data_IF_370907936504
#
_entry.id   IF_370907936504
#
_cell.length_a   1.000
_cell.length_b   1.000
_cell.length_c   1.000
_cell.angle_alpha   90.00
_cell.angle_beta   90.00
_cell.angle_gamma   90.00
#
_symmetry.space_group_name_H-M   'P 1'
#
loop_
_entity.id
_entity.type
_entity.pdbx_description
1 polymer ?
#
# COMPACT_ATOMS: atom_id res chain seq x y z
N UNK A 1 1.34 -45.86 10.53
CA UNK A 1 1.05 -45.07 8.96
C UNK A 1 0.18 -43.81 9.19
N UNK A 2 -0.89 -43.81 10.19
CA UNK A 2 -1.36 -42.93 10.90
C UNK A 2 -0.58 -41.64 11.03
N UNK A 3 0.54 -42.00 12.10
CA UNK A 3 1.50 -40.93 12.49
C UNK A 3 1.95 -39.89 11.51
N UNK A 4 2.34 -40.27 10.49
CA UNK A 4 3.17 -39.69 9.53
C UNK A 4 1.99 -38.57 9.12
N UNK A 5 0.58 -39.00 8.71
CA UNK A 5 -0.03 -38.10 8.08
C UNK A 5 -0.63 -37.16 9.37
N UNK A 6 -0.42 -37.51 10.42
CA UNK A 6 -0.97 -36.77 11.49
C UNK A 6 0.09 -35.03 11.71
N UNK A 7 1.48 -35.63 11.11
CA UNK A 7 2.91 -34.84 11.65
C UNK A 7 2.82 -33.80 10.36
N UNK A 8 2.98 -34.42 9.23
CA UNK A 8 2.69 -33.54 7.96
C UNK A 8 1.46 -32.84 8.04
N UNK A 9 0.00 -33.04 8.40
CA UNK A 9 -0.75 -32.04 8.51
C UNK A 9 -0.77 -31.00 9.49
N UNK A 10 0.15 -31.28 10.37
CA UNK A 10 0.23 -30.35 11.89
C UNK A 10 0.85 -29.39 11.78
N UNK A 11 2.17 -29.89 10.70
CA UNK A 11 2.87 -28.92 10.44
C UNK A 11 2.57 -28.21 9.34
N UNK A 12 2.24 -28.56 8.60
CA UNK A 12 1.19 -28.05 7.47
C UNK A 12 0.30 -26.80 7.96
N UNK A 13 -0.90 -26.93 9.45
CA UNK A 13 -1.22 -26.31 9.50
C UNK A 13 -0.44 -25.66 10.65
N UNK A 14 0.71 -25.73 11.23
CA UNK A 14 1.34 -24.86 11.51
C UNK A 14 2.06 -23.64 11.03
N UNK A 15 2.84 -24.17 9.95
CA UNK A 15 3.34 -23.20 8.66
C UNK A 15 2.37 -22.23 8.25
N UNK A 16 1.12 -22.65 7.82
CA UNK A 16 -0.44 -21.60 7.98
C UNK A 16 -0.93 -20.91 8.41
N UNK A 17 -0.30 -21.35 9.84
CA UNK A 17 -0.87 -20.89 10.89
C UNK A 17 -0.01 -19.62 11.18
N UNK A 18 1.17 -19.79 11.48
CA UNK A 18 2.21 -18.89 11.44
C UNK A 18 2.34 -18.02 10.20
N UNK A 19 2.22 -18.82 8.82
CA UNK A 19 1.56 -17.52 7.73
C UNK A 19 0.00 -16.54 8.25
N UNK A 20 -0.86 -17.12 8.44
CA UNK A 20 -2.27 -16.55 8.63
C UNK A 20 -1.73 -15.21 9.86
N UNK A 21 -0.76 -15.82 10.86
CA UNK A 21 -0.98 -14.58 12.23
C UNK A 21 0.55 -13.45 12.46
N UNK A 22 1.65 -14.26 11.61
CA UNK A 22 2.92 -13.41 10.91
C UNK A 22 2.54 -12.47 10.33
N UNK A 23 2.00 -12.97 8.99
CA UNK A 23 1.94 -11.59 7.87
C UNK A 23 0.97 -10.61 8.18
N UNK A 24 -0.19 -10.43 9.21
CA UNK A 24 -0.18 -9.33 9.62
C UNK A 24 0.39 -8.33 10.12
N UNK A 25 1.30 -9.11 11.10
CA UNK A 25 2.14 -8.32 11.51
C UNK A 25 3.58 -7.95 10.93
N UNK A 26 4.01 -8.59 10.00
CA UNK A 26 5.10 -8.65 8.81
C UNK A 26 4.66 -6.99 7.77
N UNK A 27 3.38 -6.99 7.50
CA UNK A 27 2.53 -6.18 7.21
C UNK A 27 2.98 -4.95 7.34
N UNK A 28 2.80 -4.51 8.40
CA UNK A 28 2.99 -3.68 9.20
C UNK A 28 4.58 -3.21 9.75
N UNK A 29 5.34 -4.10 8.92
CA UNK A 29 6.62 -3.42 9.31
C UNK A 29 7.08 -2.84 8.20
N UNK A 30 6.36 -2.72 7.09
CA UNK A 30 6.31 -1.64 6.08
C UNK A 30 7.98 -2.51 4.88
N UNK A 31 7.66 -3.73 5.16
CA UNK A 31 8.39 -4.68 4.21
C UNK A 31 8.06 -4.56 2.79
N UNK A 32 9.28 -3.75 1.76
CA UNK A 32 8.64 -3.79 0.26
C UNK A 32 8.22 -4.73 -0.35
N UNK A 33 8.71 -6.23 -0.39
CA UNK A 33 8.15 -7.42 -0.64
C UNK A 33 6.02 -7.29 -0.05
N UNK A 34 6.08 -7.03 0.94
CA UNK A 34 4.34 -7.33 1.44
C UNK A 34 3.42 -5.98 0.60
N UNK A 35 4.80 -4.59 0.45
CA UNK A 35 3.82 -3.76 -0.63
C UNK A 35 3.31 -4.16 -1.95
N UNK A 36 3.20 -4.94 -2.45
CA UNK A 36 2.49 -5.80 -3.68
C UNK A 36 1.20 -6.60 -3.12
N UNK A 37 -0.19 -5.81 -3.64
CA UNK A 37 -1.13 -5.74 -3.46
C UNK A 37 -1.84 -7.30 -3.34
N UNK A 38 -1.20 -8.34 -3.87
CA UNK A 38 -0.85 -9.58 -3.64
C UNK A 38 -2.04 -10.37 -2.20
N UNK A 39 -1.49 -9.64 -1.22
CA UNK A 39 -2.19 -10.05 0.07
C UNK A 39 -3.28 -9.26 0.38
N UNK A 40 -3.80 -7.92 -0.25
CA UNK A 40 -4.74 -7.53 -0.13
C UNK A 40 -5.73 -7.93 -0.93
N UNK A 41 -5.25 -8.87 -1.79
CA UNK A 41 -6.22 -9.31 -2.97
C UNK A 41 -7.02 -10.60 -2.57
N UNK A 42 -6.07 -11.43 -1.70
CA UNK A 42 -6.71 -12.51 -0.46
C UNK A 42 -6.84 -11.98 0.33
N UNK A 43 -7.14 -11.06 1.05
CA UNK A 43 -7.81 -10.82 2.60
C UNK A 43 -8.98 -11.39 3.02
N UNK A 44 -9.83 -11.41 2.16
CA UNK A 44 -11.24 -12.37 2.54
C UNK A 44 -10.95 -13.73 2.21
N UNK A 45 -9.85 -14.75 1.85
CA UNK A 45 -9.95 -16.06 2.06
C UNK A 45 -9.13 -16.18 3.39
N UNK A 46 -8.00 -15.37 3.41
CA UNK A 46 -7.05 -15.15 4.74
C UNK A 46 -7.94 -15.11 6.00
N UNK A 47 -8.50 -13.88 6.08
CA UNK A 47 -10.01 -13.68 6.77
C UNK A 47 -10.80 -15.02 7.30
N UNK A 48 -11.32 -15.83 5.74
CA UNK A 48 -12.50 -16.61 6.47
C UNK A 48 -11.37 -18.15 6.84
N UNK A 49 -10.16 -18.33 6.48
CA UNK A 49 -9.06 -19.21 7.10
C UNK A 49 -9.36 -18.96 8.70
N UNK A 50 -9.13 -17.83 8.89
CA UNK A 50 -8.94 -17.23 10.52
C UNK A 50 -9.93 -17.59 11.48
N UNK A 51 -10.59 -16.81 10.36
CA UNK A 51 -12.19 -17.32 11.45
C UNK A 51 -12.36 -18.77 11.49
N UNK A 52 -11.91 -19.53 10.74
CA UNK A 52 -12.94 -21.19 10.91
C UNK A 52 -11.58 -21.59 11.66
N UNK A 53 -10.57 -21.34 11.81
CA UNK A 53 -9.38 -22.00 12.42
C UNK A 53 -9.70 -21.38 13.91
N UNK A 54 -9.72 -20.26 14.34
CA UNK A 54 -10.71 -19.55 15.49
C UNK A 54 -11.96 -19.92 16.29
N UNK A 55 -12.58 -20.44 15.49
CA UNK A 55 -13.92 -20.93 15.84
C UNK A 55 -13.29 -22.84 15.95
N UNK A 56 -12.73 -23.20 15.22
CA UNK A 56 -12.44 -24.87 15.68
C UNK A 56 -11.42 -24.97 17.12
N UNK A 57 -10.35 -24.04 17.31
CA UNK A 57 -9.78 -23.71 17.92
C UNK A 57 -10.90 -23.33 19.85
N UNK A 58 -11.54 -22.47 19.55
CA UNK A 58 -12.94 -21.94 20.16
C UNK A 58 -13.43 -23.73 20.85
N UNK A 59 -14.02 -24.01 19.84
CA UNK A 59 -14.68 -25.16 20.28
C UNK A 59 -13.82 -26.39 20.66
N UNK A 60 -12.58 -26.62 20.26
CA UNK A 60 -12.00 -27.20 20.87
C UNK A 60 -11.47 -27.55 22.64
N UNK A 61 -10.97 -25.91 22.84
CA UNK A 61 -11.14 -25.88 24.36
C UNK A 61 -12.70 -25.43 24.99
N UNK A 62 -13.41 -25.55 24.32
CA UNK A 62 -14.82 -25.59 24.98
C UNK A 62 -15.46 -27.12 25.19
N UNK A 63 -14.90 -27.97 24.42
CA UNK A 63 -15.18 -29.31 24.58
C UNK A 63 -14.24 -29.85 25.42
N UNK A 64 -12.88 -29.82 25.78
CA UNK A 64 -12.27 -29.52 26.93
C UNK A 64 -12.94 -29.38 28.38
N UNK A 65 -13.77 -28.13 28.32
CA UNK A 65 -14.13 -27.50 29.69
C UNK A 65 -15.53 -28.01 30.29
N UNK A 66 -16.10 -28.13 29.00
CA UNK A 66 -18.08 -28.77 29.16
C UNK A 66 -17.91 -30.01 29.15
N UNK A 67 -17.13 -30.87 28.24
CA UNK A 67 -17.54 -32.23 27.96
C UNK A 67 -16.11 -33.67 28.69
N UNK A 68 -15.26 -33.01 29.11
CA UNK A 68 -14.23 -33.68 29.97
C UNK A 68 -13.60 -34.42 28.95
N UNK A 69 -12.96 -33.66 27.60
CA UNK A 69 -12.23 -34.36 27.08
C UNK A 69 -10.86 -33.99 27.53
N UNK A 70 -9.61 -35.09 27.70
CA UNK A 70 -8.65 -34.62 27.90
C UNK A 70 -7.31 -34.68 26.69
N UNK A 71 -6.92 -33.24 27.21
CA UNK A 71 -5.04 -32.59 26.53
C UNK A 71 -4.77 -34.06 27.10
N UNK A 72 -4.26 -34.38 26.44
CA UNK A 72 -2.56 -35.75 26.77
C UNK A 72 -1.77 -35.08 27.35
N UNK A 73 -1.35 -33.84 27.43
CA UNK A 73 -0.11 -32.99 27.96
C UNK A 73 -0.81 -31.80 28.44
N UNK A 74 -0.42 -31.08 29.31
CA UNK A 74 -0.31 -29.82 29.87
C UNK A 74 0.29 -28.80 28.54
N UNK A 75 1.55 -29.03 28.14
CA UNK A 75 2.01 -28.50 26.63
C UNK A 75 1.24 -28.04 25.88
N UNK A 76 0.16 -29.32 25.19
CA UNK A 76 -0.62 -29.23 24.72
C UNK A 76 -1.74 -28.30 24.80
N UNK A 77 -2.45 -27.92 25.98
CA UNK A 77 -3.25 -27.61 26.16
C UNK A 77 -2.81 -25.83 26.72
N UNK A 78 -1.51 -25.83 27.02
CA UNK A 78 -0.75 -24.20 26.88
C UNK A 78 -0.64 -23.96 25.39
N UNK A 79 -0.12 -24.69 24.23
CA UNK A 79 -0.46 -24.39 22.82
C UNK A 79 -1.56 -24.14 22.42
N UNK A 80 -3.17 -24.78 22.54
CA UNK A 80 -4.22 -24.14 22.19
C UNK A 80 -4.77 -22.84 23.14
N UNK A 81 -3.99 -22.39 23.57
CA UNK A 81 -4.60 -21.12 24.54
C UNK A 81 -3.88 -19.97 23.91
N UNK A 82 -2.38 -20.50 23.54
CA UNK A 82 -1.45 -19.87 22.35
C UNK A 82 -2.01 -19.24 21.53
N UNK A 83 -2.19 -20.29 20.36
CA UNK A 83 -3.33 -20.36 19.00
C UNK A 83 -4.23 -19.59 19.08
N UNK A 84 -5.13 -19.61 20.34
CA UNK A 84 -6.34 -19.10 20.29
C UNK A 84 -6.08 -17.59 20.67
N UNK A 85 -5.27 -17.18 21.55
CA UNK A 85 -4.95 -15.78 21.81
C UNK A 85 -4.08 -15.52 20.24
N UNK A 86 -3.39 -15.93 19.58
CA UNK A 86 -2.97 -15.35 18.32
C UNK A 86 -3.92 -15.10 17.56
N UNK A 87 -4.91 -15.84 17.43
CA UNK A 87 -5.71 -16.01 16.16
C UNK A 87 -6.50 -14.64 16.30
N UNK A 88 -6.98 -14.57 17.77
CA UNK A 88 -8.10 -13.72 18.25
C UNK A 88 -7.30 -12.05 18.07
N UNK A 89 -6.24 -12.42 18.55
CA UNK A 89 -5.33 -11.31 18.15
C UNK A 89 -5.55 -10.48 16.40
N UNK A 90 -4.80 -11.11 16.00
CA UNK A 90 -5.24 -11.31 14.18
C UNK A 90 -6.52 -10.82 13.88
N UNK A 91 -7.45 -11.36 14.37
CA UNK A 91 -8.80 -10.78 14.06
C UNK A 91 -9.25 -9.61 14.49
N UNK A 92 -8.82 -9.46 15.79
CA UNK A 92 -8.57 -7.91 16.08
C UNK A 92 -8.06 -6.77 15.49
N UNK A 93 -7.07 -7.39 14.75
CA UNK A 93 -5.72 -6.31 14.18
C UNK A 93 -6.55 -5.96 12.87
N UNK A 94 -6.68 -7.35 12.23
CA UNK A 94 -7.84 -7.01 10.83
C UNK A 94 -8.55 -6.41 10.96
N UNK A 95 -9.41 -6.19 11.97
CA UNK A 95 -10.55 -5.26 12.00
C UNK A 95 -10.40 -4.58 11.83
N UNK A 96 -9.17 -3.57 13.16
CA UNK A 96 -8.94 -2.36 13.25
C UNK A 96 -8.33 -1.47 12.07
N UNK A 97 -7.48 -2.49 11.45
CA UNK A 97 -6.31 -2.12 10.37
C UNK A 97 -6.21 -2.93 9.14
N UNK A 98 -7.08 -2.55 8.62
CA UNK A 98 -7.59 -2.96 7.27
C UNK A 98 -6.08 -3.18 6.79
N UNK A 99 -5.33 -4.33 5.94
CA UNK A 99 -4.78 -4.13 4.98
C UNK A 99 -4.59 -3.28 4.25
N UNK A 100 -4.05 -2.22 4.09
CA UNK A 100 -4.10 -0.92 3.16
C UNK A 100 -5.55 -0.43 2.94
N UNK A 101 -6.18 -0.02 3.74
CA UNK A 101 -7.42 0.75 3.62
C UNK A 101 -7.48 1.43 2.59
N UNK A 102 -8.57 1.78 1.80
CA UNK A 102 -8.69 2.54 0.62
C UNK A 102 -8.65 4.04 0.52
N UNK A 103 -8.59 4.55 1.65
CA UNK A 103 -7.53 5.81 1.97
C UNK A 103 -6.72 5.86 1.51
N UNK A 104 -5.84 4.96 1.72
CA UNK A 104 -4.32 4.62 1.77
C UNK A 104 -3.45 4.37 0.46
N UNK A 105 -4.44 3.69 -0.25
CA UNK A 105 -4.40 3.02 -1.71
C UNK A 105 -4.03 4.53 -2.34
N UNK A 106 -5.37 5.55 -2.12
CA UNK A 106 -6.03 6.84 -2.86
C UNK A 106 -4.80 7.97 -2.47
N UNK A 107 -4.47 8.05 -0.96
CA UNK A 107 -3.25 8.62 -0.72
C UNK A 107 -1.63 8.31 -1.55
N UNK A 108 -1.56 6.70 -1.52
CA UNK A 108 -0.49 6.52 -2.42
C UNK A 108 -0.49 6.77 -3.86
N UNK A 109 -1.87 6.94 -4.65
CA UNK A 109 -2.14 7.38 -6.17
C UNK A 109 -1.74 9.04 -5.71
N UNK A 110 -2.30 9.76 -4.88
CA UNK A 110 -2.06 11.15 -4.81
C UNK A 110 -0.25 11.17 -4.73
N UNK A 111 -0.09 10.66 -3.76
CA UNK A 111 1.65 11.21 -3.89
C UNK A 111 2.12 10.84 -5.02
N UNK A 112 2.01 9.42 -5.34
CA UNK A 112 2.82 9.29 -7.01
C UNK A 112 2.26 10.78 -7.54
N UNK A 113 1.13 10.79 -8.18
CA UNK A 113 0.43 12.24 -8.61
C UNK A 113 1.52 13.42 -8.18
N UNK A 114 1.31 13.43 -7.18
CA UNK A 114 2.36 14.94 -6.90
C UNK A 114 3.91 14.39 -6.85
N UNK A 115 4.53 13.04 -6.97
CA UNK A 115 5.88 13.23 -7.42
C UNK A 115 6.36 12.94 -9.04
N UNK A 116 5.24 12.79 -9.82
CA UNK A 116 5.31 12.90 -11.16
C UNK A 116 5.40 14.34 -11.32
N UNK A 117 4.55 15.48 -10.59
CA UNK A 117 4.32 16.63 -10.98
C UNK A 117 5.35 17.59 -10.62
N UNK A 118 5.90 18.35 -11.00
CA UNK A 118 7.19 19.06 -10.78
C UNK A 118 6.58 20.92 -11.14
N UNK A 119 7.12 21.67 -10.14
CA UNK A 119 6.66 23.06 -10.70
C UNK A 119 8.09 23.94 -11.10
N UNK A 120 7.81 24.46 -12.03
CA UNK A 120 8.81 25.43 -12.70
C UNK A 120 9.07 26.86 -13.05
N UNK A 121 9.90 27.60 -11.93
CA UNK A 121 9.85 28.93 -12.33
C UNK A 121 10.74 29.21 -13.48
N UNK A 122 10.11 30.33 -14.08
CA UNK A 122 11.02 30.69 -15.16
C UNK A 122 10.83 32.47 -15.04
N UNK A 123 11.76 33.16 -14.81
CA UNK A 123 12.21 34.47 -14.68
C UNK A 123 12.20 35.44 -16.49
N UNK A 124 11.39 36.27 -16.40
CA UNK A 124 11.07 36.42 -17.74
C UNK A 124 12.14 38.26 -18.04
N UNK A 125 13.14 37.95 -18.85
CA UNK A 125 13.92 39.20 -18.69
C UNK A 125 12.96 40.54 -19.42
N UNK A 126 12.11 40.47 -20.17
CA UNK A 126 10.91 41.20 -20.86
C UNK A 126 9.45 41.07 -20.65
N UNK A 127 8.64 41.49 -20.65
CA UNK A 127 7.17 40.94 -20.50
C UNK A 127 6.57 41.09 -21.52
N UNK A 128 7.28 40.87 -23.17
CA UNK A 128 6.55 41.57 -24.26
C UNK A 128 6.15 39.92 -24.85
N UNK A 129 4.55 40.19 -24.97
CA UNK A 129 3.78 39.08 -25.57
C UNK A 129 2.87 37.60 -24.36
N UNK A 130 3.42 38.17 -23.79
CA UNK A 130 2.86 37.73 -22.07
C UNK A 130 1.65 36.44 -22.71
N UNK A 131 0.60 36.80 -23.86
CA UNK A 131 -0.39 35.94 -24.47
C UNK A 131 -0.11 35.02 -24.99
N UNK A 132 0.96 35.32 -25.75
CA UNK A 132 1.94 34.45 -26.84
C UNK A 132 2.93 33.29 -26.16
N UNK A 133 3.10 33.77 -25.35
CA UNK A 133 4.65 32.85 -24.12
C UNK A 133 2.83 31.80 -23.90
N UNK A 134 1.64 32.45 -22.88
CA UNK A 134 1.13 31.41 -22.04
C UNK A 134 0.84 30.44 -23.58
N UNK A 135 0.40 31.36 -24.70
CA UNK A 135 -0.24 29.65 -25.62
C UNK A 135 0.83 28.66 -26.02
N UNK A 136 2.31 29.11 -25.80
CA UNK A 136 2.92 28.42 -26.70
C UNK A 136 3.45 27.26 -25.61
N UNK A 137 3.31 28.07 -24.52
CA UNK A 137 3.53 26.45 -23.15
C UNK A 137 2.64 25.66 -22.66
N UNK A 138 1.17 26.64 -23.44
CA UNK A 138 0.10 25.44 -23.60
C UNK A 138 0.80 24.30 -24.70
N UNK A 139 0.93 24.13 -26.14
CA UNK A 139 1.27 23.52 -27.00
C UNK A 139 2.42 22.38 -26.48
N UNK A 140 3.57 22.60 -25.19
CA UNK A 140 3.85 21.85 -24.87
C UNK A 140 3.42 20.68 -24.06
N UNK A 141 3.29 19.33 -24.92
CA UNK A 141 3.00 17.98 -24.26
C UNK A 141 3.88 17.95 -22.64
N UNK A 142 2.74 17.57 -21.92
CA UNK A 142 3.24 17.73 -20.61
C UNK A 142 3.49 18.46 -19.59
N UNK A 143 2.83 20.21 -20.38
CA UNK A 143 2.52 21.08 -19.36
C UNK A 143 1.38 21.31 -18.96
N UNK A 144 1.14 21.64 -17.89
CA UNK A 144 -0.31 21.13 -17.20
C UNK A 144 -0.79 23.39 -17.59
N UNK A 145 -1.89 23.19 -18.45
CA UNK A 145 -2.41 23.84 -19.19
C UNK A 145 -3.04 25.14 -17.56
N UNK A 146 -4.00 24.47 -16.92
CA UNK A 146 -4.58 25.42 -16.07
C UNK A 146 -3.48 25.67 -14.70
N UNK A 147 -1.87 25.45 -15.04
CA UNK A 147 -1.53 25.47 -13.94
C UNK A 147 -0.08 26.29 -14.08
N UNK A 148 -0.24 27.33 -15.50
CA UNK A 148 0.37 28.44 -15.63
C UNK A 148 -0.09 30.39 -14.87
N UNK A 149 0.85 29.79 -13.84
CA UNK A 149 0.66 31.01 -13.22
C UNK A 149 1.65 32.44 -14.10
N UNK A 150 1.07 33.76 -14.03
CA UNK A 150 2.09 34.83 -14.44
C UNK A 150 2.07 35.69 -13.11
N UNK A 151 3.23 36.02 -12.95
CA UNK A 151 3.70 37.40 -12.52
C UNK A 151 4.73 37.93 -13.29
N UNK A 152 4.74 39.70 -12.39
CA UNK A 152 5.13 40.79 -12.99
C UNK A 152 6.46 39.99 -14.06
N UNK A 153 7.27 39.60 -13.24
CA UNK A 153 8.83 39.25 -14.19
C UNK A 153 8.81 37.67 -13.68
N UNK A 154 8.26 36.87 -13.87
CA UNK A 154 8.27 35.05 -13.79
C UNK A 154 6.80 34.43 -14.34
N UNK A 155 7.20 33.17 -14.82
CA UNK A 155 5.82 32.45 -15.24
C UNK A 155 6.49 31.44 -14.28
N UNK A 156 4.96 30.55 -13.23
CA UNK A 156 5.17 29.77 -12.65
C UNK A 156 4.28 29.08 -13.29
N UNK A 157 4.62 27.33 -13.81
CA UNK A 157 3.54 26.60 -14.19
C UNK A 157 4.48 25.03 -13.94
N UNK A 158 3.45 24.44 -13.67
CA UNK A 158 3.51 22.36 -13.38
C UNK A 158 3.46 22.10 -14.83
N UNK A 159 4.41 20.90 -14.84
CA UNK A 159 4.96 20.01 -15.58
C UNK A 159 5.21 18.56 -15.40
N UNK A 160 4.37 17.57 -16.00
CA UNK A 160 5.22 15.90 -16.03
C UNK A 160 6.41 15.58 -16.55
N UNK A 161 7.21 15.78 -15.35
CA UNK A 161 8.66 15.11 -15.61
C UNK A 161 8.97 14.05 -16.26
N UNK A 162 7.58 12.45 -16.45
CA UNK A 162 8.30 12.02 -17.44
C UNK A 162 7.72 12.30 -18.93
N UNK A 163 7.41 12.94 -19.53
CA UNK A 163 6.84 13.89 -20.29
C UNK A 163 7.88 14.69 -21.10
N UNK A 164 8.37 15.61 -20.41
CA UNK A 164 9.08 16.76 -20.34
C UNK A 164 9.96 17.29 -19.15
N UNK A 165 10.94 17.89 -19.57
CA UNK A 165 12.10 18.12 -18.92
C UNK A 165 12.22 19.69 -18.72
N UNK A 166 12.65 20.82 -17.94
CA UNK A 166 13.23 21.59 -17.64
C UNK A 166 13.95 22.45 -18.57
N UNK A 167 15.06 21.45 -18.99
CA UNK A 167 15.06 22.28 -20.52
C UNK A 167 14.72 21.78 -21.63
N UNK A 168 14.07 21.04 -21.41
CA UNK A 168 13.22 20.93 -22.90
C UNK A 168 12.39 22.48 -22.79
N UNK A 169 11.45 22.71 -21.38
CA UNK A 169 10.67 23.91 -21.38
C UNK A 169 11.57 24.71 -22.04
N UNK A 170 12.29 25.23 -21.47
CA UNK A 170 13.27 26.53 -21.47
C UNK A 170 14.37 26.01 -23.08
N UNK A 171 14.59 25.23 -23.48
CA UNK A 171 14.52 25.31 -25.24
C UNK A 171 13.95 25.81 -26.26
N UNK A 172 12.75 24.80 -25.94
CA UNK A 172 11.37 25.54 -26.55
C UNK A 172 11.31 26.74 -26.20
N UNK A 173 10.72 27.85 -25.65
CA UNK A 173 11.01 28.95 -24.68
C UNK A 173 12.29 29.45 -25.25
N UNK A 174 13.32 29.00 -25.56
CA UNK A 174 14.37 29.92 -26.31
C UNK A 174 14.48 30.01 -28.00
N UNK A 175 14.00 29.00 -27.91
CA UNK A 175 13.82 29.30 -29.81
C UNK A 175 12.78 29.82 -30.10
N UNK A 176 11.87 29.74 -29.79
CA UNK A 176 10.51 30.85 -29.86
C UNK A 176 10.95 32.14 -29.48
N UNK A 177 11.79 32.52 -29.19
CA UNK A 177 12.78 34.10 -28.87
C UNK A 177 12.22 34.26 -27.75
N UNK A 178 11.53 33.99 -26.63
CA UNK A 178 10.93 34.04 -25.29
C UNK A 178 12.11 34.64 -24.15
N UNK A 179 13.33 33.46 -24.37
CA UNK A 179 14.22 33.83 -23.50
C UNK A 179 15.38 33.99 -24.17
N UNK A 180 16.59 34.85 -23.69
CA UNK A 180 17.69 35.05 -24.43
C UNK A 180 18.65 34.11 -23.91
#
# INVERSE_FOLDING_TARGET
>A
MRSFYSLTFSAIITLLHIGCCILPLLSLASLPIFATGFLARHQLFLTALQWTLFTWLTGRLAAFYFWNKSFHSRAELLSYYFGWFIALSGLIINRWEPFKGEEQVLAEEHFERFRSQRQLRIDLSKPDNVQELVADLQEIDGVRKGSIALESEAITLSYHKEKVSPEQILAVLKRKGHLK
#
